data_IF_051948527234
#
_entry.id   IF_051948527234
#
_cell.length_a   1.000
_cell.length_b   1.000
_cell.length_c   1.000
_cell.angle_alpha   90.00
_cell.angle_beta   90.00
_cell.angle_gamma   90.00
#
_symmetry.space_group_name_H-M   'P 1'
#
loop_
_entity.id
_entity.type
_entity.pdbx_description
1 polymer ?
#
# COMPACT_ATOMS: atom_id res chain seq x y z
N UNK A 1 39.00 18.62 -32.59
CA UNK A 1 37.71 19.34 -33.54
C UNK A 1 36.49 18.36 -33.46
N UNK A 2 36.26 16.94 -33.78
CA UNK A 2 35.24 16.01 -33.66
C UNK A 2 34.09 16.38 -32.51
N UNK A 3 35.14 16.17 -31.47
CA UNK A 3 34.45 16.26 -30.04
C UNK A 3 33.50 17.34 -29.52
N UNK A 4 33.89 18.56 -30.16
CA UNK A 4 33.11 20.12 -30.08
C UNK A 4 32.19 20.62 -30.77
N UNK A 5 32.29 19.89 -31.85
CA UNK A 5 31.43 20.12 -33.12
C UNK A 5 29.69 19.40 -32.41
N UNK A 6 29.74 17.95 -31.81
CA UNK A 6 28.84 17.09 -31.28
C UNK A 6 28.63 17.87 -29.87
N UNK A 7 29.21 18.80 -29.23
CA UNK A 7 28.58 19.30 -28.11
C UNK A 7 27.71 20.33 -28.57
N UNK A 8 28.23 20.91 -29.77
CA UNK A 8 27.72 22.11 -30.02
C UNK A 8 26.35 21.95 -30.45
N UNK A 9 26.22 20.70 -31.50
CA UNK A 9 25.04 20.21 -31.58
C UNK A 9 23.80 19.92 -30.61
N UNK A 10 24.18 18.99 -29.48
CA UNK A 10 23.45 18.84 -28.42
C UNK A 10 23.29 19.92 -27.82
N UNK A 11 23.88 20.95 -27.56
CA UNK A 11 23.38 22.30 -27.14
C UNK A 11 21.96 23.19 -27.82
N UNK A 12 22.40 22.62 -28.72
CA UNK A 12 21.39 23.95 -30.02
C UNK A 12 20.28 22.82 -30.47
N UNK A 13 19.94 21.95 -30.19
CA UNK A 13 18.58 20.83 -30.04
C UNK A 13 18.20 21.05 -28.31
N UNK A 14 18.82 21.13 -28.04
CA UNK A 14 18.44 21.07 -26.19
C UNK A 14 17.71 22.81 -25.93
N UNK A 15 18.77 23.77 -26.55
CA UNK A 15 17.96 25.25 -26.50
C UNK A 15 16.54 25.38 -27.43
N UNK A 16 16.57 25.06 -28.78
CA UNK A 16 15.43 24.77 -29.57
C UNK A 16 14.45 23.99 -29.02
N UNK A 17 14.79 22.78 -28.29
CA UNK A 17 13.38 22.31 -27.62
C UNK A 17 13.10 22.84 -26.33
N UNK A 18 13.97 23.92 -25.89
CA UNK A 18 13.21 24.25 -25.08
C UNK A 18 12.45 26.01 -25.12
N UNK A 19 12.81 26.31 -26.52
CA UNK A 19 12.18 27.46 -26.82
C UNK A 19 10.39 26.72 -27.79
N UNK A 20 10.40 25.86 -28.03
CA UNK A 20 9.57 25.51 -28.46
C UNK A 20 8.42 25.03 -27.62
N UNK A 21 9.12 24.77 -26.40
CA UNK A 21 8.37 24.11 -25.37
C UNK A 21 7.25 25.21 -24.31
N UNK A 22 8.13 26.28 -24.28
CA UNK A 22 7.50 27.00 -23.77
C UNK A 22 6.16 27.95 -24.11
N UNK A 23 6.04 28.44 -25.12
CA UNK A 23 4.48 28.69 -25.69
C UNK A 23 3.85 27.94 -25.16
N UNK A 24 4.00 26.39 -25.34
CA UNK A 24 2.98 25.53 -25.00
C UNK A 24 2.46 25.36 -23.55
N UNK A 25 3.47 25.46 -22.77
CA UNK A 25 3.33 25.83 -21.24
C UNK A 25 2.94 26.62 -20.83
N UNK A 26 3.00 28.40 -21.82
CA UNK A 26 1.22 29.03 -21.33
C UNK A 26 0.20 29.13 -21.97
N UNK A 27 0.43 28.39 -22.70
CA UNK A 27 -1.21 27.39 -23.30
C UNK A 27 -2.27 26.74 -21.85
N UNK A 28 -1.07 26.37 -21.70
CA UNK A 28 -2.11 25.27 -20.44
C UNK A 28 -2.30 26.07 -19.46
N UNK A 29 -1.83 27.19 -18.77
CA UNK A 29 -2.22 28.17 -17.62
C UNK A 29 -3.26 28.71 -18.04
N UNK A 30 -3.39 29.32 -19.28
CA UNK A 30 -4.90 30.21 -19.72
C UNK A 30 -6.23 29.45 -19.71
N UNK A 31 -6.04 28.22 -19.59
CA UNK A 31 -7.59 27.36 -19.79
C UNK A 31 -8.05 27.20 -17.94
N UNK A 32 -7.74 27.65 -17.44
CA UNK A 32 -8.12 27.54 -15.94
C UNK A 32 -8.89 28.43 -15.11
N UNK A 33 -9.62 29.23 -16.04
CA UNK A 33 -10.61 29.89 -15.35
C UNK A 33 -12.50 30.02 -16.25
N UNK A 34 -13.13 28.88 -16.23
CA UNK A 34 -14.38 29.05 -16.29
C UNK A 34 -15.06 27.78 -15.54
N UNK A 35 -15.62 28.49 -14.08
CA UNK A 35 -16.63 27.78 -13.19
C UNK A 35 -17.79 27.27 -13.69
N UNK A 36 -17.58 25.69 -13.81
CA UNK A 36 -19.55 25.49 -13.17
C UNK A 36 -19.69 24.86 -12.09
N UNK A 37 -20.87 24.99 -11.82
CA UNK A 37 -21.67 24.82 -10.62
C UNK A 37 -21.66 23.77 -10.36
N UNK A 38 -21.88 23.82 -8.94
CA UNK A 38 -22.44 22.76 -7.71
C UNK A 38 -22.70 21.53 -8.37
N UNK A 39 -21.74 19.82 -8.05
CA UNK A 39 -21.67 18.81 -8.14
C UNK A 39 -21.19 18.59 -6.54
N UNK A 40 -22.44 18.29 -5.67
CA UNK A 40 -21.91 17.86 -4.74
C UNK A 40 -21.27 16.45 -4.42
N UNK A 41 -19.88 16.41 -4.45
CA UNK A 41 -18.93 15.16 -3.92
C UNK A 41 -19.27 14.48 -2.40
N UNK A 42 -19.94 13.37 -1.97
CA UNK A 42 -20.03 12.73 -1.19
C UNK A 42 -18.57 12.18 -0.64
N UNK A 43 -17.64 12.68 -0.92
CA UNK A 43 -16.38 12.11 0.13
C UNK A 43 -16.38 12.18 1.34
N UNK A 44 -16.72 10.97 2.24
CA UNK A 44 -16.09 10.91 3.52
C UNK A 44 -14.71 10.61 3.75
N UNK A 45 -14.18 12.29 3.79
CA UNK A 45 -12.76 12.45 4.56
C UNK A 45 -13.14 12.51 5.22
N UNK A 46 -12.60 11.19 6.16
CA UNK A 46 -12.20 11.45 7.89
C UNK A 46 -11.81 13.19 8.12
N UNK A 47 -12.40 13.89 8.78
CA UNK A 47 -12.38 14.59 9.44
C UNK A 47 -11.63 15.01 10.46
N UNK A 48 -10.18 14.89 10.12
CA UNK A 48 -9.14 14.94 11.09
C UNK A 48 -9.87 16.45 12.07
N UNK A 49 -10.96 16.38 13.12
CA UNK A 49 -10.93 17.38 13.77
C UNK A 49 -10.18 17.87 14.68
N UNK A 50 -8.73 18.71 14.19
CA UNK A 50 -8.17 19.12 14.73
C UNK A 50 -8.73 20.59 15.20
N UNK A 51 -9.12 20.49 16.49
CA UNK A 51 -9.79 21.80 16.99
C UNK A 51 -8.85 22.92 16.89
N UNK A 52 -9.25 23.73 15.73
CA UNK A 52 -9.10 24.96 15.48
C UNK A 52 -8.81 26.23 16.22
N UNK A 53 -9.41 26.26 17.34
CA UNK A 53 -9.04 26.75 18.70
C UNK A 53 -7.89 26.67 19.67
N UNK A 54 -6.85 25.65 19.09
CA UNK A 54 -6.24 25.40 19.71
C UNK A 54 -4.92 26.02 19.35
N UNK A 55 -3.46 26.29 20.36
CA UNK A 55 -2.26 26.94 19.43
C UNK A 55 -1.20 26.46 18.47
N UNK A 56 -1.13 26.71 17.44
CA UNK A 56 -0.35 26.06 16.43
C UNK A 56 0.69 25.06 17.15
N UNK A 57 1.35 24.97 17.94
CA UNK A 57 2.27 24.18 18.40
C UNK A 57 1.48 22.98 19.08
N UNK A 58 0.28 23.18 19.59
CA UNK A 58 -0.53 22.00 20.62
C UNK A 58 -1.26 21.11 19.44
N UNK A 59 -1.78 21.71 18.54
CA UNK A 59 -2.29 21.24 16.88
C UNK A 59 -1.31 20.79 16.24
N UNK A 60 -0.10 21.14 16.25
CA UNK A 60 0.72 20.21 15.40
C UNK A 60 1.31 18.87 16.66
N UNK A 61 1.19 18.87 17.83
CA UNK A 61 1.61 17.68 18.74
C UNK A 61 0.09 16.78 18.32
N UNK A 62 -1.13 17.77 18.23
CA UNK A 62 -2.24 16.30 17.93
C UNK A 62 -1.92 15.56 16.89
N UNK A 63 -1.43 16.31 15.81
CA UNK A 63 -1.54 15.88 13.91
C UNK A 63 -0.05 14.86 14.34
N UNK A 64 0.97 14.74 15.44
CA UNK A 64 2.05 13.79 15.00
C UNK A 64 1.86 13.01 16.01
N UNK A 65 1.69 13.39 17.42
CA UNK A 65 1.38 12.28 18.38
C UNK A 65 2.88 11.94 19.04
N UNK A 66 3.15 13.11 19.33
CA UNK A 66 5.10 13.04 20.26
C UNK A 66 5.05 12.26 21.58
N UNK A 67 5.57 11.01 21.71
CA UNK A 67 5.56 10.30 23.03
C UNK A 67 5.85 11.60 24.04
N UNK A 68 6.82 12.23 24.18
CA UNK A 68 7.19 13.36 24.52
C UNK A 68 7.39 14.64 24.32
N UNK A 69 7.43 15.56 24.84
CA UNK A 69 7.64 16.96 24.59
C UNK A 69 8.46 17.58 25.58
N UNK A 70 10.18 17.72 24.87
CA UNK A 70 10.73 18.86 26.48
C UNK A 70 11.16 20.28 25.72
N UNK A 71 11.74 20.52 26.58
CA UNK A 71 12.54 21.68 25.91
C UNK A 71 13.86 22.14 26.72
N UNK A 72 14.96 21.52 25.91
CA UNK A 72 16.27 21.99 25.73
C UNK A 72 16.84 23.60 26.00
N UNK A 73 17.08 24.05 27.33
CA UNK A 73 17.81 25.15 27.48
C UNK A 73 19.39 25.48 26.67
N UNK A 74 19.97 24.36 26.56
CA UNK A 74 21.07 24.07 25.77
C UNK A 74 21.51 24.45 24.33
N UNK A 75 20.35 23.81 23.91
CA UNK A 75 20.05 23.70 22.47
C UNK A 75 18.91 24.91 22.24
N UNK A 76 18.38 25.53 23.21
CA UNK A 76 17.22 26.40 22.18
C UNK A 76 15.81 26.02 21.83
N UNK A 77 15.68 24.90 21.90
CA UNK A 77 14.62 24.25 21.26
C UNK A 77 14.10 23.34 21.71
N UNK A 78 12.90 22.88 21.25
CA UNK A 78 11.97 21.67 21.73
C UNK A 78 12.38 20.58 21.28
N UNK A 79 12.95 19.58 22.14
CA UNK A 79 12.97 17.99 22.03
C UNK A 79 11.57 17.27 21.49
N UNK A 80 11.21 16.78 20.67
CA UNK A 80 9.99 15.46 20.69
C UNK A 80 10.10 14.66 20.35
N UNK A 81 10.79 13.84 21.20
CA UNK A 81 10.37 12.60 21.37
C UNK A 81 9.56 11.57 20.13
N UNK A 82 9.52 11.38 19.18
CA UNK A 82 8.39 10.21 18.39
C UNK A 82 8.77 8.92 18.46
N UNK A 83 7.12 7.75 18.47
CA UNK A 83 7.45 6.75 18.54
C UNK A 83 8.06 6.05 17.24
N UNK A 84 8.86 4.88 18.06
CA UNK A 84 9.46 3.81 16.22
C UNK A 84 8.84 3.39 16.06
N UNK A 85 9.06 2.42 14.89
CA UNK A 85 8.39 1.83 14.12
C UNK A 85 8.32 2.85 12.60
N UNK A 86 8.49 3.90 12.82
CA UNK A 86 8.02 5.23 11.37
C UNK A 86 9.51 5.26 11.25
N UNK A 87 10.10 5.85 10.34
CA UNK A 87 11.18 6.69 9.51
C UNK A 87 10.93 8.38 10.14
N UNK A 88 12.24 8.83 10.48
CA UNK A 88 12.27 10.50 11.25
C UNK A 88 11.80 10.95 9.50
N UNK A 89 11.81 10.40 8.58
CA UNK A 89 11.29 10.98 7.01
C UNK A 89 9.75 11.05 6.79
N UNK A 90 9.27 9.99 7.47
CA UNK A 90 8.00 9.74 7.69
C UNK A 90 7.37 10.90 8.50
N UNK A 91 7.82 11.67 9.65
CA UNK A 91 7.64 12.16 10.44
C UNK A 91 7.79 13.72 9.97
N UNK A 92 9.16 13.82 9.49
CA UNK A 92 9.27 15.10 8.67
C UNK A 92 8.21 15.43 7.60
N UNK A 93 7.85 14.73 6.58
CA UNK A 93 6.78 14.76 5.94
C UNK A 93 5.40 15.14 6.13
N UNK A 94 5.47 14.11 7.12
CA UNK A 94 3.81 14.76 8.01
C UNK A 94 3.81 15.84 8.74
N UNK A 95 4.90 16.25 9.16
CA UNK A 95 4.97 17.84 9.79
C UNK A 95 4.92 19.07 8.76
N UNK A 96 5.77 18.57 7.31
CA UNK A 96 6.01 19.81 6.65
C UNK A 96 4.40 19.81 6.44
N UNK A 97 3.20 18.57 5.73
CA UNK A 97 1.58 18.25 5.24
C UNK A 97 1.28 19.75 6.11
N UNK A 98 1.19 19.31 7.48
CA UNK A 98 0.88 19.90 8.66
C UNK A 98 0.90 21.50 8.44
N UNK A 99 2.59 22.10 8.45
CA UNK A 99 2.88 23.53 8.58
C UNK A 99 1.96 24.12 7.54
N UNK A 100 2.16 23.54 6.10
CA UNK A 100 1.73 24.13 4.68
C UNK A 100 0.19 24.38 5.02
N UNK A 101 -0.30 23.25 5.48
CA UNK A 101 -1.83 23.34 5.75
C UNK A 101 -2.60 24.23 6.60
N UNK A 102 -1.53 24.52 7.51
CA UNK A 102 -1.80 25.69 8.68
C UNK A 102 -1.58 27.05 9.07
N UNK A 103 -0.84 27.40 7.54
CA UNK A 103 -0.56 28.88 6.67
C UNK A 103 1.41 28.98 7.56
N UNK A 104 1.87 27.96 8.31
CA UNK A 104 3.23 27.99 8.85
C UNK A 104 4.18 28.32 7.57
N UNK A 105 5.58 28.03 7.73
CA UNK A 105 6.73 27.94 6.46
C UNK A 105 7.89 27.80 7.20
N UNK A 106 8.76 26.33 6.73
CA UNK A 106 9.41 26.00 7.25
C UNK A 106 10.64 26.67 6.82
N UNK A 107 11.61 26.96 7.47
CA UNK A 107 12.77 28.06 7.38
C UNK A 107 14.04 27.11 7.50
N UNK A 108 14.17 26.30 7.97
CA UNK A 108 15.64 25.26 7.83
C UNK A 108 14.79 23.56 8.67
N UNK A 109 15.63 22.83 8.10
CA UNK A 109 15.35 21.25 7.61
C UNK A 109 16.85 20.63 7.45
N UNK A 110 17.25 19.68 9.05
CA UNK A 110 18.25 19.10 8.38
C UNK A 110 18.31 17.99 9.31
N UNK A 111 18.51 16.68 8.50
CA UNK A 111 18.58 15.11 9.21
C UNK A 111 19.99 14.99 10.23
N UNK A 112 20.36 14.30 10.96
CA UNK A 112 20.98 14.25 11.93
C UNK A 112 21.38 12.75 11.99
N UNK A 113 23.09 12.61 11.30
CA UNK A 113 23.54 11.19 11.39
C UNK A 113 24.05 11.19 12.51
N UNK A 114 23.90 9.95 13.49
CA UNK A 114 24.68 9.48 14.58
C UNK A 114 25.94 8.18 13.76
N UNK A 115 26.91 8.00 13.83
CA UNK A 115 28.22 7.40 13.55
C UNK A 115 28.07 6.05 13.15
N UNK A 116 26.65 5.48 13.02
CA UNK A 116 26.66 4.66 12.63
C UNK A 116 25.03 4.86 11.09
N UNK A 117 25.49 5.53 10.61
CA UNK A 117 24.80 6.41 9.25
C UNK A 117 22.99 5.95 9.57
N UNK A 118 22.04 6.05 10.62
CA UNK A 118 20.76 5.34 11.19
C UNK A 118 20.41 7.26 11.37
N UNK A 119 19.48 7.68 10.55
CA UNK A 119 18.68 8.64 10.35
C UNK A 119 17.70 8.53 11.68
N UNK A 120 17.83 8.85 12.67
CA UNK A 120 16.92 8.63 14.16
C UNK A 120 16.48 10.21 14.59
N UNK A 121 17.28 11.08 14.71
CA UNK A 121 16.52 12.20 14.61
C UNK A 121 17.35 13.85 13.41
N UNK A 122 16.33 14.92 13.33
CA UNK A 122 16.20 15.87 12.96
C UNK A 122 16.18 17.19 13.62
N UNK A 123 16.53 18.40 12.82
CA UNK A 123 16.46 19.76 13.42
C UNK A 123 15.25 20.35 12.12
N UNK A 124 14.27 20.72 12.78
CA UNK A 124 13.51 21.63 11.75
C UNK A 124 12.98 22.86 12.27
N UNK A 125 13.26 24.42 12.13
CA UNK A 125 12.86 25.18 12.09
C UNK A 125 11.67 26.41 11.18
N UNK A 126 10.85 26.29 11.61
CA UNK A 126 9.85 26.93 11.57
C UNK A 126 8.91 28.64 11.88
N UNK A 127 8.48 28.92 10.91
CA UNK A 127 7.51 30.27 11.26
C UNK A 127 6.33 29.86 11.30
N UNK A 128 5.87 30.32 12.52
CA UNK A 128 4.40 29.88 12.86
C UNK A 128 2.88 31.19 12.34
N UNK A 129 2.16 30.78 11.82
CA UNK A 129 1.33 31.90 11.30
C UNK A 129 0.76 33.34 12.42
N UNK A 130 1.46 33.20 13.00
CA UNK A 130 1.56 34.91 13.86
C UNK A 130 2.59 34.92 13.78
N UNK A 131 3.83 34.49 13.04
CA UNK A 131 5.41 35.14 12.87
C UNK A 131 6.25 34.97 13.84
N UNK A 132 6.07 33.90 14.78
CA UNK A 132 6.71 33.61 15.75
C UNK A 132 7.76 32.37 15.42
N UNK A 133 8.85 32.01 15.88
CA UNK A 133 9.73 31.09 14.99
C UNK A 133 10.05 29.87 16.12
N UNK A 134 9.01 28.53 15.54
CA UNK A 134 9.35 27.48 16.60
C UNK A 134 10.58 26.46 16.06
N UNK A 135 10.71 26.09 16.76
CA UNK A 135 12.41 25.57 16.54
C UNK A 135 12.36 23.80 17.36
N UNK A 136 12.37 23.02 16.83
CA UNK A 136 12.03 21.45 17.04
C UNK A 136 13.06 20.88 16.53
N UNK A 137 13.89 19.79 17.95
CA UNK A 137 14.52 18.78 17.52
C UNK A 137 13.77 17.27 17.48
N UNK A 138 13.33 17.05 16.71
CA UNK A 138 12.69 15.21 16.24
C UNK A 138 13.91 14.17 16.80
N UNK A 139 13.39 13.28 17.67
CA UNK A 139 13.87 12.10 18.19
C UNK A 139 13.24 10.77 18.28
N UNK A 140 13.55 10.03 17.17
CA UNK A 140 12.67 8.79 17.25
C UNK A 140 13.28 7.67 18.35
N UNK A 141 12.18 7.18 19.10
CA UNK A 141 12.40 6.54 20.29
C UNK A 141 12.92 5.07 19.97
N UNK A 142 13.89 4.25 20.39
CA UNK A 142 14.34 3.05 20.50
C UNK A 142 13.69 2.23 20.95
N UNK A 143 12.75 2.41 22.24
CA UNK A 143 12.56 1.25 22.89
C UNK A 143 10.30 1.50 22.93
N UNK A 144 9.88 2.84 22.81
CA UNK A 144 8.23 2.71 22.37
C UNK A 144 8.24 2.91 21.21
N UNK A 145 7.50 2.23 20.67
CA UNK A 145 6.67 2.20 19.03
C UNK A 145 5.19 2.88 19.24
N UNK A 146 5.55 4.00 17.96
CA UNK A 146 3.59 4.57 17.69
C UNK A 146 2.92 3.28 17.39
N UNK A 147 1.66 2.48 17.85
CA UNK A 147 0.52 1.58 17.74
C UNK A 147 0.23 1.91 16.21
N UNK A 148 0.44 1.42 15.21
CA UNK A 148 -0.02 0.78 13.90
C UNK A 148 1.17 2.41 13.42
N UNK A 149 2.38 2.45 13.35
CA UNK A 149 3.04 2.92 12.49
C UNK A 149 3.35 2.64 11.42
N UNK A 150 3.28 1.01 11.44
CA UNK A 150 3.45 0.14 10.23
C UNK A 150 2.44 -0.77 10.37
N UNK A 151 2.18 -1.02 8.89
CA UNK A 151 1.08 -2.29 9.05
C UNK A 151 1.18 -3.21 8.19
N UNK A 152 1.01 -4.83 8.05
CA UNK A 152 1.29 -5.80 7.54
C UNK A 152 0.30 -6.65 7.52
N UNK A 153 -0.34 -6.84 5.78
CA UNK A 153 -1.50 -8.10 5.31
C UNK A 153 -0.81 -9.05 5.40
N UNK A 154 -1.67 -9.88 5.32
CA UNK A 154 -1.12 -11.48 5.72
C UNK A 154 -2.42 -12.21 4.72
N UNK A 155 -2.50 -12.95 3.65
CA UNK A 155 -2.96 -13.65 2.94
C UNK A 155 -2.68 -14.50 2.92
N UNK A 156 -3.71 -15.68 2.89
CA UNK A 156 -3.16 -17.62 2.84
C UNK A 156 -3.70 -18.32 1.06
N UNK A 157 -2.56 -18.57 0.97
CA UNK A 157 -3.71 -18.71 -0.40
C UNK A 157 -3.93 -20.80 -0.42
N UNK A 158 -5.41 -20.81 -0.69
CA UNK A 158 -5.83 -22.02 -0.26
C UNK A 158 -6.96 -22.95 -1.05
N UNK A 159 -6.75 -24.02 -1.76
CA UNK A 159 -7.95 -24.90 -2.47
C UNK A 159 -8.52 -25.84 -1.61
N UNK A 160 -7.83 -26.16 -0.31
CA UNK A 160 -7.91 -27.38 0.56
C UNK A 160 -8.24 -26.78 2.03
N UNK A 161 -9.36 -28.09 2.69
CA UNK A 161 -9.59 -27.17 4.16
C UNK A 161 -9.74 -28.35 4.64
N UNK A 162 -9.06 -28.21 6.09
CA UNK A 162 -9.02 -29.60 6.66
C UNK A 162 -8.88 -29.83 8.42
N UNK A 163 -9.64 -30.01 9.14
CA UNK A 163 -10.51 -29.50 10.49
C UNK A 163 -8.87 -28.59 11.31
N UNK A 164 -7.62 -29.77 11.04
CA UNK A 164 -6.26 -28.85 11.68
C UNK A 164 -6.41 -27.91 11.31
N UNK A 165 -6.40 -27.72 9.81
CA UNK A 165 -6.15 -25.70 9.46
C UNK A 165 -7.40 -24.64 9.86
N UNK A 166 -8.45 -25.45 9.76
CA UNK A 166 -9.57 -24.49 10.33
C UNK A 166 -9.33 -24.05 11.97
N UNK A 167 -8.69 -25.05 12.52
CA UNK A 167 -8.19 -24.64 14.57
C UNK A 167 -7.03 -23.96 14.42
N UNK A 168 -6.18 -24.56 13.41
CA UNK A 168 -4.92 -23.26 13.71
C UNK A 168 -5.21 -22.30 13.13
N UNK A 169 -5.97 -21.75 11.90
CA UNK A 169 -6.19 -20.93 11.57
C UNK A 169 -6.93 -19.69 12.43
N UNK A 170 -8.01 -20.59 13.23
CA UNK A 170 -8.78 -20.01 14.68
C UNK A 170 -7.37 -19.47 15.89
N UNK A 171 -6.69 -20.31 16.10
CA UNK A 171 -6.05 -19.61 16.75
C UNK A 171 -5.31 -18.82 16.61
N UNK A 172 -5.05 -17.89 15.73
CA UNK A 172 -4.36 -16.48 14.89
C UNK A 172 -5.05 -15.62 15.70
N UNK A 173 -4.09 -14.87 16.53
CA UNK A 173 -5.30 -13.65 17.37
C UNK A 173 -4.95 -12.31 16.22
N UNK A 174 -4.63 -12.62 15.30
CA UNK A 174 -4.85 -11.02 14.25
C UNK A 174 -5.58 -11.67 12.86
N UNK A 175 -5.63 -9.96 12.16
CA UNK A 175 -6.98 -11.10 11.18
C UNK A 175 -6.01 -11.28 10.03
N UNK A 176 -6.62 -12.48 8.46
CA UNK A 176 -6.28 -12.31 7.66
C UNK A 176 -7.24 -12.70 6.75
N UNK A 177 -6.23 -12.78 5.50
CA UNK A 177 -7.45 -12.59 4.27
C UNK A 177 -7.30 -14.44 3.70
N UNK A 178 -8.53 -14.91 3.02
CA UNK A 178 -8.09 -16.29 2.39
C UNK A 178 -8.52 -16.01 0.91
N UNK A 179 -7.11 -16.08 0.40
CA UNK A 179 -7.18 -16.22 -1.33
C UNK A 179 -8.04 -17.48 -1.72
N UNK A 180 -9.29 -17.17 -1.94
CA UNK A 180 -10.29 -18.81 -2.70
C UNK A 180 -10.80 -18.43 -3.72
N UNK A 181 -10.23 -19.94 -4.55
CA UNK A 181 -10.78 -20.21 -5.89
C UNK A 181 -12.28 -20.42 -5.99
N UNK A 182 -13.00 -19.56 -7.27
CA UNK A 182 -14.72 -19.69 -6.56
C UNK A 182 -15.27 -21.08 -7.21
N UNK A 183 -13.95 -21.71 -8.28
CA UNK A 183 -14.46 -22.64 -9.00
C UNK A 183 -13.21 -23.81 -9.06
N UNK A 184 -13.57 -25.40 -8.65
CA UNK A 184 -12.72 -26.24 -8.48
C UNK A 184 -13.19 -26.58 -6.97
N UNK A 185 -13.00 -26.16 -5.69
CA UNK A 185 -13.29 -26.47 -4.17
C UNK A 185 -14.77 -27.14 -4.16
N UNK A 186 -15.17 -28.38 -3.43
CA UNK A 186 -16.14 -29.14 -3.08
C UNK A 186 -16.86 -28.29 -2.06
N UNK A 187 -18.36 -28.56 -2.39
CA UNK A 187 -19.00 -28.13 -1.13
C UNK A 187 -18.98 -27.74 0.20
N UNK A 188 -18.17 -29.12 0.34
CA UNK A 188 -17.43 -29.40 1.99
C UNK A 188 -16.74 -28.31 2.50
N UNK A 189 -15.56 -27.62 1.47
CA UNK A 189 -14.85 -26.54 1.73
C UNK A 189 -15.66 -25.24 1.54
N UNK A 190 -16.39 -25.01 1.22
CA UNK A 190 -17.38 -23.61 1.50
C UNK A 190 -18.04 -23.70 2.98
N UNK A 191 -18.55 -24.76 2.84
CA UNK A 191 -19.06 -24.96 4.62
C UNK A 191 -17.81 -25.02 5.41
N UNK A 192 -16.97 -25.31 5.17
CA UNK A 192 -15.67 -25.09 6.52
C UNK A 192 -15.05 -24.03 6.46
N UNK A 193 -15.15 -23.29 5.09
CA UNK A 193 -14.77 -21.66 5.19
C UNK A 193 -15.59 -21.10 6.15
N UNK A 194 -16.66 -21.32 5.82
CA UNK A 194 -17.72 -20.01 6.85
C UNK A 194 -17.33 -20.36 8.56
N UNK A 195 -16.71 -21.55 9.19
CA UNK A 195 -16.19 -22.07 10.11
C UNK A 195 -15.25 -20.79 10.79
N UNK A 196 -14.07 -20.40 9.85
CA UNK A 196 -13.00 -19.88 9.90
C UNK A 196 -13.40 -18.02 10.54
N UNK A 197 -12.77 -17.48 11.70
CA UNK A 197 -12.94 -16.46 12.27
C UNK A 197 -12.08 -15.43 11.62
N UNK A 198 -12.32 -14.37 11.86
CA UNK A 198 -11.40 -12.63 11.57
C UNK A 198 -10.31 -13.24 10.23
N UNK A 199 -11.58 -13.64 9.12
CA UNK A 199 -11.03 -13.51 7.70
C UNK A 199 -11.92 -12.90 6.79
N UNK A 200 -11.43 -12.11 6.21
CA UNK A 200 -11.75 -11.85 4.55
C UNK A 200 -11.33 -12.42 3.75
N UNK A 201 -11.91 -12.69 2.27
CA UNK A 201 -11.98 -13.23 1.52
C UNK A 201 -11.77 -12.75 0.49
N UNK A 202 -11.12 -13.27 -0.51
CA UNK A 202 -10.49 -12.38 -1.44
C UNK A 202 -10.47 -13.64 -2.80
N UNK A 203 -11.43 -13.59 -3.95
CA UNK A 203 -11.32 -14.02 -4.75
C UNK A 203 -10.41 -14.45 -5.88
N UNK A 204 -9.42 -15.71 -5.50
CA UNK A 204 -8.64 -16.29 -6.29
C UNK A 204 -9.10 -16.54 -7.65
N UNK A 205 -9.43 -15.29 -8.87
CA UNK A 205 -9.73 -15.98 -10.07
C UNK A 205 -8.41 -16.80 -10.74
N UNK A 206 -8.35 -17.80 -11.49
CA UNK A 206 -7.45 -18.32 -12.52
C UNK A 206 -7.96 -17.83 -14.04
N UNK A 207 -6.66 -17.38 -14.34
CA UNK A 207 -5.88 -16.20 -15.15
C UNK A 207 -5.47 -17.11 -16.14
N UNK A 208 -5.57 -16.74 -17.52
CA UNK A 208 -4.70 -17.52 -18.36
C UNK A 208 -3.11 -17.11 -17.82
N UNK A 209 -2.55 -18.20 -18.28
CA UNK A 209 -0.79 -18.44 -18.00
C UNK A 209 0.47 -18.70 -19.42
N UNK A 210 0.86 -18.26 -19.26
CA UNK A 210 2.11 -18.84 -19.88
C UNK A 210 2.45 -20.19 -19.74
N UNK A 211 2.34 -20.93 -18.62
CA UNK A 211 2.23 -22.60 -18.72
C UNK A 211 0.76 -22.96 -18.72
N UNK A 212 0.88 -23.75 -19.89
CA UNK A 212 -0.34 -24.03 -20.21
C UNK A 212 -0.95 -25.17 -19.36
N UNK A 213 -0.06 -25.96 -18.42
CA UNK A 213 -0.45 -27.45 -17.81
C UNK A 213 -1.12 -27.34 -16.45
N UNK A 214 -1.16 -25.79 -16.29
CA UNK A 214 -1.62 -25.16 -14.93
C UNK A 214 -2.96 -24.47 -15.30
N UNK A 215 -3.59 -24.67 -16.12
CA UNK A 215 -4.71 -24.16 -16.13
C UNK A 215 -5.78 -24.73 -17.10
N UNK A 216 -6.88 -25.86 -15.68
CA UNK A 216 -7.73 -26.48 -15.98
C UNK A 216 -9.04 -25.68 -16.34
N UNK A 217 -9.85 -26.22 -17.60
CA UNK A 217 -11.31 -25.81 -17.63
C UNK A 217 -12.18 -25.35 -16.22
N UNK A 218 -11.90 -26.62 -15.59
CA UNK A 218 -12.83 -26.56 -14.42
C UNK A 218 -12.62 -25.42 -13.77
N UNK A 219 -11.93 -25.06 -13.93
CA UNK A 219 -11.61 -23.48 -12.30
C UNK A 219 -12.07 -22.44 -13.23
N UNK A 220 -12.76 -22.59 -14.87
CA UNK A 220 -13.17 -21.62 -15.41
C UNK A 220 -12.02 -20.50 -15.66
N UNK A 221 -10.78 -20.49 -16.25
CA UNK A 221 -9.94 -19.46 -16.69
C UNK A 221 -10.51 -18.44 -17.14
N UNK A 222 -10.22 -16.99 -16.92
CA UNK A 222 -10.32 -15.95 -17.66
C UNK A 222 -9.01 -15.97 -19.00
N UNK A 223 -9.47 -15.64 -20.61
CA UNK A 223 -8.61 -15.79 -21.61
C UNK A 223 -8.75 -15.03 -22.23
N UNK A 224 -7.82 -14.64 -23.19
CA UNK A 224 -7.27 -13.68 -24.31
C UNK A 224 -8.40 -13.39 -24.75
N UNK A 225 -8.76 -14.75 -25.39
CA UNK A 225 -10.52 -14.66 -26.37
C UNK A 225 -11.14 -14.52 -25.94
N UNK A 226 -11.81 -14.38 -24.67
CA UNK A 226 -12.90 -14.35 -23.93
C UNK A 226 -13.24 -12.82 -24.29
N UNK A 227 -14.49 -12.79 -24.50
CA UNK A 227 -15.34 -11.26 -24.68
C UNK A 227 -15.59 -10.80 -23.74
N UNK A 228 -15.92 -9.41 -23.53
CA UNK A 228 -16.63 -8.96 -22.14
C UNK A 228 -17.79 -9.56 -21.55
N UNK A 229 -18.70 -9.83 -22.19
CA UNK A 229 -20.02 -10.78 -21.77
C UNK A 229 -19.13 -12.17 -20.95
N UNK A 230 -18.33 -13.18 -21.67
CA UNK A 230 -18.19 -14.03 -20.86
C UNK A 230 -16.91 -13.91 -19.66
N UNK A 231 -16.04 -12.90 -19.65
CA UNK A 231 -15.74 -12.17 -18.63
C UNK A 231 -16.48 -11.93 -17.22
N UNK A 232 -16.99 -11.17 -17.46
CA UNK A 232 -18.42 -10.40 -16.78
C UNK A 232 -19.08 -11.50 -16.05
N UNK A 233 -19.45 -12.53 -16.99
CA UNK A 233 -20.13 -13.76 -16.16
C UNK A 233 -19.74 -14.62 -15.53
N UNK A 234 -17.91 -14.69 -15.59
CA UNK A 234 -16.72 -15.36 -14.24
C UNK A 234 -16.80 -14.63 -13.55
N UNK A 235 -17.08 -13.84 -13.45
CA UNK A 235 -17.15 -12.81 -12.24
C UNK A 235 -18.27 -12.83 -11.72
N UNK A 236 -19.36 -12.76 -12.13
CA UNK A 236 -20.64 -12.42 -11.65
C UNK A 236 -21.25 -14.36 -10.95
N UNK A 237 -20.52 -14.95 -11.56
CA UNK A 237 -20.65 -16.38 -11.27
C UNK A 237 -19.36 -16.83 -9.76
N UNK A 238 -18.52 -16.25 -10.30
CA UNK A 238 -17.81 -16.55 -8.72
C UNK A 238 -17.75 -15.11 -7.70
N UNK A 239 -18.62 -14.36 -7.55
CA UNK A 239 -19.40 -13.48 -7.04
C UNK A 239 -20.37 -13.98 -6.40
N UNK A 240 -21.29 -14.53 -7.22
CA UNK A 240 -22.39 -15.87 -6.51
C UNK A 240 -21.78 -16.68 -5.45
N UNK A 241 -20.82 -17.10 -5.46
CA UNK A 241 -20.38 -18.46 -4.80
C UNK A 241 -19.51 -17.98 -3.65
N UNK A 242 -18.98 -16.67 -3.13
CA UNK A 242 -18.02 -16.00 -2.76
C UNK A 242 -18.81 -14.79 -2.43
N UNK A 243 -20.26 -14.51 -2.04
CA UNK A 243 -20.68 -13.09 -2.31
C UNK A 243 -20.22 -11.93 -1.25
N UNK A 244 -18.94 -12.23 0.00
CA UNK A 244 -18.82 -11.57 1.01
C UNK A 244 -17.38 -11.46 0.46
N UNK A 245 -16.97 -11.52 -0.59
CA UNK A 245 -15.35 -10.97 -1.22
C UNK A 245 -15.19 -9.97 -1.42
N UNK A 246 -13.81 -9.17 -1.02
CA UNK A 246 -13.44 -8.02 -0.51
C UNK A 246 -12.75 -7.36 -1.88
N UNK A 247 -12.03 -8.46 -2.54
CA UNK A 247 -11.34 -8.37 -3.58
C UNK A 247 -11.03 -9.38 -4.21
N UNK A 248 -10.39 -9.00 -5.17
CA UNK A 248 -9.69 -10.02 -6.86
C UNK A 248 -8.69 -10.27 -6.83
N UNK A 249 -7.97 -11.77 -6.70
CA UNK A 249 -6.41 -12.05 -6.86
C UNK A 249 -6.27 -12.52 -8.15
N UNK A 250 -5.32 -12.33 -8.90
CA UNK A 250 -4.64 -13.16 -9.85
C UNK A 250 -4.45 -14.91 -9.29
N UNK A 251 -5.02 -15.75 -9.57
CA UNK A 251 -4.27 -16.86 -9.69
C UNK A 251 -3.94 -17.20 -11.24
N UNK A 252 -2.11 -17.85 -11.33
CA UNK A 252 -1.75 -18.07 -12.13
C UNK A 252 -1.77 -15.98 -13.03
N UNK A 253 -1.64 -16.55 -14.47
CA UNK A 253 -2.72 -15.06 -14.81
C UNK A 253 -0.68 -14.18 -15.74
N UNK A 254 -0.25 -14.89 -15.47
CA UNK A 254 1.16 -14.38 -16.25
C UNK A 254 0.95 -13.67 -17.47
N UNK A 255 0.03 -14.32 -18.65
CA UNK A 255 -0.04 -14.01 -19.32
C UNK A 255 -1.03 -12.73 -19.85
N UNK A 256 -2.14 -13.09 -18.73
CA UNK A 256 -3.45 -11.95 -19.21
C UNK A 256 -3.01 -10.74 -18.60
N UNK A 257 -2.08 -10.57 -17.39
CA UNK A 257 -1.83 -9.33 -16.88
C UNK A 257 -0.80 -8.38 -17.79
N UNK A 258 -0.57 -9.05 -18.79
CA UNK A 258 -0.08 -8.14 -20.23
C UNK A 258 -0.76 -7.89 -21.11
N UNK A 259 -2.05 -8.20 -21.30
CA UNK A 259 -3.09 -8.00 -22.36
C UNK A 259 -3.80 -6.85 -21.54
N UNK A 260 -3.96 -5.62 -22.02
CA UNK A 260 -4.73 -4.38 -21.54
C UNK A 260 -6.02 -4.37 -21.67
N UNK A 261 -6.45 -5.23 -22.90
CA UNK A 261 -8.34 -5.27 -23.10
C UNK A 261 -8.78 -6.35 -22.27
N UNK A 262 -8.45 -7.56 -21.84
CA UNK A 262 -8.40 -8.54 -20.84
C UNK A 262 -8.71 -7.89 -19.40
N UNK A 263 -7.11 -6.95 -19.08
CA UNK A 263 -7.58 -6.62 -17.74
C UNK A 263 -9.08 -5.36 -17.36
N UNK A 264 -8.84 -4.93 -18.57
CA UNK A 264 -9.95 -3.68 -18.66
C UNK A 264 -11.15 -4.68 -18.17
N UNK A 265 -11.36 -5.22 -18.93
CA UNK A 265 -12.68 -6.60 -18.99
C UNK A 265 -12.90 -7.20 -17.89
N UNK A 266 -12.19 -7.76 -17.21
CA UNK A 266 -11.81 -7.97 -15.42
C UNK A 266 -11.87 -6.93 -14.46
N UNK A 267 -11.53 -5.16 -14.85
CA UNK A 267 -11.30 -4.64 -13.97
C UNK A 267 -12.88 -3.98 -14.07
N UNK A 268 -13.29 -3.76 -15.16
CA UNK A 268 -14.64 -2.93 -14.92
C UNK A 268 -15.91 -3.31 -14.18
N UNK A 269 -16.10 -5.22 -14.14
CA UNK A 269 -16.82 -5.23 -12.78
C UNK A 269 -16.46 -5.66 -11.81
N UNK A 270 -14.95 -5.81 -11.53
CA UNK A 270 -14.50 -5.47 -10.44
C UNK A 270 -15.14 -3.85 -9.63
N UNK A 271 -14.57 -2.93 -10.37
CA UNK A 271 -14.59 -1.53 -9.88
C UNK A 271 -16.49 -1.65 -9.85
N UNK A 272 -17.47 -2.22 -10.51
CA UNK A 272 -19.15 -1.62 -10.30
C UNK A 272 -19.10 -2.80 -8.94
N UNK A 273 -18.48 -3.56 -8.29
CA UNK A 273 -18.86 -4.21 -7.27
C UNK A 273 -17.82 -3.44 -6.18
N UNK A 274 -17.44 -2.55 -6.26
CA UNK A 274 -16.24 -2.06 -5.31
C UNK A 274 -15.25 -3.00 -4.66
N UNK A 275 -14.88 -3.87 -5.32
CA UNK A 275 -13.31 -4.63 -5.09
C UNK A 275 -12.07 -4.47 -5.17
N UNK A 276 -11.44 -4.66 -4.71
CA UNK A 276 -10.27 -4.06 -5.00
C UNK A 276 -9.43 -5.36 -6.13
N UNK A 277 -8.40 -4.73 -6.60
CA UNK A 277 -7.34 -6.03 -7.26
C UNK A 277 -5.73 -6.06 -6.97
N UNK A 278 -5.61 -7.26 -6.30
CA UNK A 278 -4.03 -7.65 -6.48
C UNK A 278 -3.70 -8.76 -7.56
N UNK A 279 -2.16 -8.11 -8.22
CA UNK A 279 -1.64 -8.99 -9.25
C UNK A 279 -1.15 -9.29 -7.85
N UNK A 280 -0.74 -11.04 -8.16
CA UNK A 280 0.35 -12.02 -7.39
C UNK A 280 1.10 -12.89 -8.57
N UNK A 281 0.98 -12.54 -9.51
CA UNK A 281 1.37 -13.48 -10.97
C UNK A 281 2.72 -13.66 -10.93
N UNK A 282 3.46 -12.09 -10.55
CA UNK A 282 4.52 -12.28 -10.22
C UNK A 282 5.73 -12.23 -11.58
N UNK A 283 4.61 -11.38 -12.40
CA UNK A 283 5.00 -11.27 -13.93
C UNK A 283 5.73 -9.86 -14.28
N UNK A 284 6.96 -9.37 -14.24
CA UNK A 284 7.53 -8.34 -14.38
C UNK A 284 7.06 -7.29 -15.43
N UNK A 285 6.84 -7.71 -16.79
CA UNK A 285 5.67 -7.25 -17.34
C UNK A 285 4.01 -6.72 -17.47
N UNK A 286 3.97 -6.80 -16.28
CA UNK A 286 2.53 -6.66 -15.73
C UNK A 286 2.42 -5.24 -16.35
N UNK A 287 0.98 -4.91 -16.53
CA UNK A 287 0.97 -3.51 -16.72
C UNK A 287 -0.62 -3.63 -15.89
N UNK A 288 -0.69 -4.09 -14.97
CA UNK A 288 -1.90 -3.89 -13.91
C UNK A 288 -1.35 -2.62 -13.41
N UNK A 289 -0.97 -2.21 -13.04
CA UNK A 289 -0.50 -0.85 -12.59
C UNK A 289 -0.80 0.39 -13.13
N UNK A 290 -0.36 0.45 -14.48
CA UNK A 290 -0.97 1.41 -15.47
C UNK A 290 -2.60 1.54 -15.75
N UNK A 291 -2.74 0.35 -15.94
CA UNK A 291 -4.41 -0.26 -16.46
C UNK A 291 -5.11 0.00 -14.86
N UNK A 292 -4.91 0.42 -13.75
CA UNK A 292 -5.28 0.30 -12.30
C UNK A 292 -5.94 2.18 -12.35
N UNK A 293 -4.27 2.72 -13.03
CA UNK A 293 -4.58 4.11 -12.92
C UNK A 293 -5.56 5.03 -13.99
N UNK A 294 -5.53 3.59 -14.87
CA UNK A 294 -6.03 4.64 -16.71
C UNK A 294 -7.92 4.34 -15.67
N UNK A 295 -7.94 3.70 -14.83
CA UNK A 295 -9.47 3.50 -14.68
C UNK A 295 -10.34 3.84 -12.97
N UNK A 296 -9.27 4.54 -12.27
CA UNK A 296 -8.80 4.96 -11.58
C UNK A 296 -9.84 3.89 -10.26
N UNK A 297 -8.94 3.01 -10.20
CA UNK A 297 -8.95 1.75 -9.85
C UNK A 297 -7.80 1.41 -8.37
N UNK A 298 -7.94 0.74 -7.16
CA UNK A 298 -7.32 0.77 -6.35
C UNK A 298 -6.66 -0.72 -6.78
N UNK A 299 -5.44 -0.52 -6.91
CA UNK A 299 -4.83 -1.88 -7.69
C UNK A 299 -3.28 -1.94 -6.29
N UNK A 300 -2.76 -2.85 -6.54
CA UNK A 300 -1.55 -3.25 -5.33
C UNK A 300 -0.85 -4.27 -6.55
N UNK A 301 0.28 -4.47 -6.59
CA UNK A 301 1.29 -5.73 -6.64
C UNK A 301 1.72 -6.37 -5.82
N UNK A 302 1.71 -7.85 -5.48
CA UNK A 302 2.35 -8.55 -4.23
C UNK A 302 3.36 -9.80 -4.54
N UNK A 303 3.95 -10.16 -3.89
CA UNK A 303 4.90 -11.09 -4.63
C UNK A 303 4.31 -12.67 -3.24
N UNK A 304 4.07 -13.28 -3.85
CA UNK A 304 3.58 -14.67 -2.98
C UNK A 304 4.78 -15.13 -2.43
N UNK A 305 4.97 -16.41 -1.31
CA UNK A 305 5.93 -17.00 -0.70
C UNK A 305 6.37 -17.91 -1.45
N UNK A 306 7.57 -18.26 -1.84
CA UNK A 306 8.27 -19.23 -2.69
C UNK A 306 9.28 -19.52 -2.14
N UNK A 307 9.16 -21.16 -1.85
CA UNK A 307 10.45 -21.94 -0.67
C UNK A 307 11.52 -21.78 -1.53
N UNK A 308 11.47 -21.90 -2.79
CA UNK A 308 12.76 -22.17 -3.85
C UNK A 308 13.65 -21.10 -3.96
N UNK A 309 13.15 -19.70 -3.27
CA UNK A 309 13.80 -18.29 -3.13
C UNK A 309 14.84 -18.35 -1.57
N UNK A 310 13.87 -18.47 -0.77
CA UNK A 310 13.99 -18.15 0.51
C UNK A 310 13.49 -19.16 1.62
N UNK A 311 13.58 -19.47 3.19
CA UNK A 311 12.81 -20.11 3.93
C UNK A 311 12.35 -19.33 4.29
N UNK A 312 10.82 -19.68 5.03
CA UNK A 312 9.41 -18.78 5.29
C UNK A 312 9.91 -18.37 6.61
N UNK A 313 10.81 -18.17 7.53
CA UNK A 313 11.25 -17.94 8.37
C UNK A 313 11.92 -16.46 8.35
N UNK A 314 12.65 -16.36 6.84
CA UNK A 314 13.60 -15.38 6.50
C UNK A 314 12.82 -14.52 5.63
N UNK A 315 11.68 -14.95 4.83
CA UNK A 315 10.64 -13.98 3.88
C UNK A 315 10.01 -13.55 4.93
N UNK A 316 9.56 -13.80 5.98
CA UNK A 316 8.49 -13.32 7.49
C UNK A 316 9.42 -12.22 8.04
N UNK A 317 10.67 -12.44 8.59
CA UNK A 317 11.60 -11.53 8.76
C UNK A 317 11.78 -10.24 7.72
N UNK A 318 11.82 -10.39 6.61
CA UNK A 318 12.11 -9.36 5.47
C UNK A 318 10.63 -8.65 4.93
N UNK A 319 9.77 -9.46 5.11
CA UNK A 319 8.33 -8.51 5.37
C UNK A 319 8.39 -7.77 6.54
N UNK A 320 8.49 -7.95 7.72
CA UNK A 320 8.23 -7.45 8.88
C UNK A 320 9.34 -6.19 9.09
N UNK A 321 10.54 -6.46 8.21
CA UNK A 321 11.38 -5.46 7.92
C UNK A 321 10.78 -4.50 6.65
N UNK A 322 9.99 -4.80 5.81
CA UNK A 322 9.65 -4.12 4.62
C UNK A 322 8.50 -2.97 5.45
N UNK A 323 7.87 -3.66 5.70
CA UNK A 323 6.55 -3.14 6.71
C UNK A 323 7.41 -2.06 7.81
N UNK A 324 8.18 -2.07 8.46
CA UNK A 324 8.39 -1.30 9.25
C UNK A 324 9.69 -0.13 8.70
N UNK A 325 10.25 -0.11 7.45
CA UNK A 325 10.81 0.72 5.86
C UNK A 325 10.14 1.63 6.03
N UNK A 326 8.73 0.98 5.23
CA UNK A 326 8.00 1.59 4.20
C UNK A 326 6.89 1.63 4.53
N UNK A 327 6.54 1.48 6.00
CA UNK A 327 5.47 2.02 6.22
C UNK A 327 4.23 0.61 6.50
N UNK A 328 4.39 -0.23 5.13
CA UNK A 328 3.41 -1.04 4.95
C UNK A 328 4.46 -2.71 4.36
N UNK A 329 3.71 -3.80 4.60
CA UNK A 329 4.13 -4.73 3.50
C UNK A 329 2.85 -5.69 3.61
N UNK A 330 3.09 -6.65 2.64
CA UNK A 330 1.78 -7.51 2.59
C UNK A 330 2.46 -9.35 2.63
N UNK A 331 2.57 -10.21 3.20
CA UNK A 331 2.68 -11.24 3.00
C UNK A 331 1.61 -12.18 2.29
N UNK A 332 1.78 -12.98 1.15
CA UNK A 332 0.60 -13.91 0.26
C UNK A 332 1.74 -15.02 0.50
N UNK A 333 1.01 -16.59 1.43
CA UNK A 333 1.41 -17.50 2.14
C UNK A 333 0.31 -18.79 1.28
N UNK A 334 1.33 -19.84 0.92
CA UNK A 334 0.16 -20.78 0.97
C UNK A 334 0.00 -21.31 2.53
N UNK A 335 -1.81 -22.01 3.09
CA UNK A 335 -1.84 -22.35 3.46
C UNK A 335 -1.52 -23.86 4.03
N UNK A 336 -0.75 -24.39 4.96
CA UNK A 336 -0.41 -25.68 5.16
C UNK A 336 0.18 -25.43 7.03
N UNK A 337 0.20 -26.73 7.48
CA UNK A 337 0.55 -26.54 8.88
C UNK A 337 1.33 -26.03 9.39
N UNK A 338 3.11 -26.28 8.85
CA UNK A 338 3.90 -25.88 8.45
C UNK A 338 3.61 -24.41 8.83
N UNK A 339 3.21 -23.41 7.22
CA UNK A 339 2.88 -22.28 7.37
C UNK A 339 2.51 -21.76 9.02
N UNK A 340 1.52 -22.28 9.60
CA UNK A 340 0.83 -21.60 10.55
C UNK A 340 1.41 -21.75 11.98
N UNK A 341 2.19 -22.91 11.97
CA UNK A 341 3.59 -23.09 13.22
C UNK A 341 4.14 -22.02 13.39
N UNK A 342 4.79 -21.49 12.03
CA UNK A 342 5.67 -20.60 12.13
C UNK A 342 5.48 -19.23 12.19
N UNK A 343 4.00 -19.38 11.86
CA UNK A 343 3.46 -17.78 11.94
C UNK A 343 2.69 -17.63 13.80
N UNK A 344 2.96 -18.54 13.97
CA UNK A 344 1.99 -18.53 16.18
C UNK A 344 2.60 -17.49 16.65
N UNK A 345 4.08 -17.02 16.58
CA UNK A 345 4.71 -15.71 17.43
C UNK A 345 4.24 -14.92 16.51
N UNK A 346 4.21 -14.38 15.53
CA UNK A 346 4.19 -13.59 14.55
C UNK A 346 3.31 -11.96 15.37
N UNK A 347 2.39 -11.92 15.59
CA UNK A 347 2.16 -10.63 15.93
C UNK A 347 2.61 -10.32 17.31
N UNK A 348 3.16 -10.79 18.28
CA UNK A 348 3.97 -10.95 19.50
C UNK A 348 5.60 -10.03 18.72
N UNK A 349 5.89 -10.85 17.58
CA UNK A 349 7.08 -10.30 16.41
C UNK A 349 6.49 -8.55 16.08
N UNK A 350 5.64 -8.68 15.57
CA UNK A 350 5.07 -7.47 14.96
C UNK A 350 4.86 -6.44 16.25
N UNK A 351 4.01 -6.81 16.93
CA UNK A 351 3.90 -5.35 18.14
C UNK A 351 5.20 -5.10 18.34
N UNK A 352 6.19 -5.80 18.70
CA UNK A 352 7.59 -5.13 19.42
C UNK A 352 8.20 -4.30 18.41
N UNK A 353 8.05 -4.05 16.88
CA UNK A 353 8.52 -3.14 16.33
C UNK A 353 7.44 -2.12 15.62
N UNK A 354 6.37 -1.77 16.68
CA UNK A 354 5.08 -0.98 15.93
C UNK A 354 4.37 -1.51 14.79
N UNK A 355 4.01 -2.71 14.51
CA UNK A 355 3.81 -2.97 13.37
C UNK A 355 2.45 -3.57 13.62
N UNK A 356 1.16 -3.26 13.16
CA UNK A 356 -0.20 -3.78 13.43
C UNK A 356 -0.42 -4.41 11.59
N UNK A 357 -0.79 -5.86 12.39
CA UNK A 357 -1.41 -6.59 11.42
C UNK A 357 -2.45 -6.52 11.02
N UNK A 358 -3.21 -6.38 9.98
CA UNK A 358 -4.23 -6.00 9.25
C UNK A 358 -4.84 -6.78 7.85
N UNK A 359 -6.27 -6.75 7.51
CA UNK A 359 -6.60 -7.26 6.51
C UNK A 359 -5.87 -6.83 5.38
N UNK A 360 -5.83 -7.24 4.08
CA UNK A 360 -5.53 -6.74 2.82
C UNK A 360 -6.59 -5.44 2.42
N UNK A 361 -7.69 -5.74 2.73
CA UNK A 361 -8.80 -4.23 2.46
C UNK A 361 -8.07 -3.01 3.40
N UNK A 362 -7.79 -3.24 3.93
CA UNK A 362 -7.16 -1.87 4.76
C UNK A 362 -5.79 -1.43 4.03
N UNK A 363 -5.21 -2.61 3.81
CA UNK A 363 -3.50 -2.51 2.75
C UNK A 363 -3.97 -1.65 1.53
N UNK A 364 -4.98 -2.19 1.03
CA UNK A 364 -5.12 -1.47 -0.21
C UNK A 364 -5.37 -0.21 -0.06
N UNK A 365 -6.33 0.54 1.41
CA UNK A 365 -6.61 2.15 0.94
C UNK A 365 -6.00 2.66 1.80
N UNK A 366 -4.78 2.42 1.83
CA UNK A 366 -3.62 2.88 2.26
C UNK A 366 -1.95 3.18 1.27
#
# INVERSE_FOLDING_TARGET
MKHIVAIIIVLTVLIGGFVYLLPRLAELKSTENKTPDSVKEDSTVVQDTVNSSLPFEERMQQALEPLEVSYSKRKKRHIWTMGGGQTIIMYLLQAQRFIEKSGGKILYMEELYNNNEVFQSAKMDLLKNDGDTLKIEFQVSRSEFKPGASILAIGFQTTTLTPELIVGLNKLDYPFDLLVPPFGPSEDFFRDLERIKRKEIVLWITMESTKLNRVHNKLRPLRIHHTEDQIETVIDDAYKVLPEAKGLATRYGEQAVEHRQLLQAILKPTQNRHLWFTDISMNKLSIVPQTCQDMELTCKSASPYNPDNSALADYTKAKLREAKRNGLSVMILPLNQNTLDKLADLSEKAKQQGTTIVNLSTFMKK
#
